data_IF_475370778870
#
_entry.id   IF_475370778870
#
_cell.length_a   1.000
_cell.length_b   1.000
_cell.length_c   1.000
_cell.angle_alpha   90.00
_cell.angle_beta   90.00
_cell.angle_gamma   90.00
#
_symmetry.space_group_name_H-M   'P 1'
#
loop_
_entity.id
_entity.type
_entity.pdbx_description
1 polymer ?
#
# COMPACT_ATOMS: atom_id res chain seq x y z
N UNK A 1 -33.72 -2.74 -2.55
CA UNK A 1 -32.43 -3.00 -2.52
C UNK A 1 -32.43 -4.42 -2.00
N UNK A 2 -31.52 -4.89 -2.60
CA UNK A 2 -30.93 -6.63 -1.99
C UNK A 2 -30.28 -7.11 -0.79
N UNK A 3 -30.45 -8.09 -0.91
CA UNK A 3 -30.31 -8.67 0.77
C UNK A 3 -28.56 -8.29 0.78
N UNK A 4 -27.69 -8.18 -0.07
CA UNK A 4 -26.38 -8.14 -0.21
C UNK A 4 -26.49 -6.54 0.45
N UNK A 5 -26.77 -5.46 0.08
CA UNK A 5 -26.90 -4.05 -0.21
C UNK A 5 -27.19 -4.14 1.91
N UNK A 6 -28.06 -4.71 2.18
CA UNK A 6 -28.81 -4.91 3.68
C UNK A 6 -27.61 -5.49 4.69
N UNK A 7 -26.85 -6.33 4.17
CA UNK A 7 -25.92 -7.19 4.95
C UNK A 7 -24.55 -6.57 4.88
N UNK A 8 -23.89 -5.74 3.62
CA UNK A 8 -22.53 -5.26 3.90
C UNK A 8 -22.32 -4.05 4.23
N UNK A 9 -21.67 -4.73 5.51
CA UNK A 9 -20.93 -3.38 6.15
C UNK A 9 -19.31 -4.03 6.42
N UNK A 10 -18.87 -4.66 5.73
CA UNK A 10 -17.61 -4.80 4.99
C UNK A 10 -16.65 -3.73 5.23
N UNK A 11 -15.49 -3.41 5.48
CA UNK A 11 -14.24 -2.36 5.41
C UNK A 11 -13.46 -2.26 4.70
N UNK A 12 -13.40 -4.02 3.84
CA UNK A 12 -12.44 -3.67 2.58
C UNK A 12 -12.74 -4.55 2.04
N UNK A 13 -12.23 -4.05 0.61
CA UNK A 13 -13.11 -4.54 -1.10
C UNK A 13 -13.03 -6.00 -1.05
N UNK A 14 -12.25 -6.36 -0.63
CA UNK A 14 -12.11 -8.00 -0.24
C UNK A 14 -13.02 -8.58 0.23
N UNK A 15 -13.04 -8.13 1.60
CA UNK A 15 -14.72 -8.45 2.52
C UNK A 15 -15.85 -8.37 1.90
N UNK A 16 -15.71 -7.35 1.04
CA UNK A 16 -17.13 -7.04 -0.14
C UNK A 16 -17.43 -8.17 -0.73
N UNK A 17 -16.53 -8.59 -1.69
CA UNK A 17 -16.05 -9.34 -2.51
C UNK A 17 -16.53 -10.80 -1.66
N UNK A 18 -16.09 -11.34 -0.83
CA UNK A 18 -15.96 -12.64 -0.15
C UNK A 18 -17.19 -12.60 0.40
N UNK A 19 -18.18 -11.65 0.84
CA UNK A 19 -19.72 -11.69 1.49
C UNK A 19 -20.20 -11.96 0.35
N UNK A 20 -20.00 -10.74 -0.86
CA UNK A 20 -20.92 -11.49 -2.00
C UNK A 20 -21.06 -13.03 -2.65
N UNK A 21 -19.70 -13.29 -2.36
CA UNK A 21 -19.36 -15.06 -2.49
C UNK A 21 -19.94 -16.11 -1.97
N UNK A 22 -20.65 -15.57 -0.65
CA UNK A 22 -20.85 -16.58 0.50
C UNK A 22 -22.84 -16.28 0.35
N UNK A 23 -22.93 -15.29 -0.06
CA UNK A 23 -24.55 -15.23 -0.53
C UNK A 23 -24.75 -15.80 -1.55
N UNK A 24 -24.04 -16.08 -2.89
CA UNK A 24 -24.08 -16.89 -3.79
C UNK A 24 -23.97 -17.90 -4.13
N UNK A 25 -22.73 -18.42 -2.77
CA UNK A 25 -22.66 -19.51 -2.94
C UNK A 25 -22.41 -20.28 -1.21
N UNK A 26 -23.61 -20.09 -0.72
CA UNK A 26 -23.96 -20.89 0.56
C UNK A 26 -23.32 -22.15 0.85
N UNK A 27 -22.92 -22.04 2.39
CA UNK A 27 -22.38 -23.75 3.12
C UNK A 27 -23.44 -24.58 3.17
N UNK A 28 -23.42 -25.64 2.87
CA UNK A 28 -24.25 -26.78 2.88
C UNK A 28 -24.16 -27.54 4.18
N UNK A 29 -22.45 -27.44 4.42
CA UNK A 29 -21.73 -28.62 5.76
C UNK A 29 -21.97 -27.96 7.15
N UNK A 30 -22.78 -28.50 7.81
CA UNK A 30 -23.21 -27.74 9.18
C UNK A 30 -22.10 -27.75 10.01
N UNK A 31 -20.64 -28.09 10.24
CA UNK A 31 -19.68 -28.04 10.75
C UNK A 31 -19.20 -27.01 11.04
N UNK A 32 -18.97 -26.61 8.89
CA UNK A 32 -18.30 -25.18 8.51
C UNK A 32 -19.07 -24.37 9.05
N UNK A 33 -20.43 -24.37 8.61
CA UNK A 33 -21.35 -23.13 9.33
C UNK A 33 -21.68 -23.10 10.96
N UNK A 34 -21.36 -24.11 11.83
CA UNK A 34 -21.29 -23.75 13.11
C UNK A 34 -20.16 -23.55 13.39
N UNK A 35 -18.63 -23.37 12.89
CA UNK A 35 -17.86 -23.00 13.41
C UNK A 35 -17.61 -21.00 12.81
N UNK A 36 -18.23 -21.03 11.69
CA UNK A 36 -18.19 -19.28 11.10
C UNK A 36 -19.24 -18.76 12.25
N UNK A 37 -20.45 -19.33 12.52
CA UNK A 37 -21.58 -18.70 13.44
C UNK A 37 -20.45 -18.52 15.17
N UNK A 38 -19.82 -19.65 15.28
CA UNK A 38 -19.09 -19.43 16.49
C UNK A 38 -17.74 -18.17 17.03
N UNK A 39 -17.40 -18.13 14.96
CA UNK A 39 -16.76 -16.78 15.12
C UNK A 39 -17.06 -15.26 15.07
N UNK A 40 -18.47 -15.37 14.75
CA UNK A 40 -19.45 -14.32 14.87
C UNK A 40 -20.30 -13.93 16.23
N UNK A 41 -20.15 -15.31 17.38
CA UNK A 41 -20.49 -15.29 18.85
C UNK A 41 -19.59 -14.58 19.38
N UNK A 42 -18.50 -15.07 19.12
CA UNK A 42 -17.10 -14.78 19.75
C UNK A 42 -16.52 -12.72 20.13
N UNK A 43 -17.03 -12.87 18.21
CA UNK A 43 -16.85 -11.33 18.11
C UNK A 43 -18.30 -10.39 18.41
N UNK A 44 -19.09 -10.80 18.77
CA UNK A 44 -20.88 -9.99 19.23
C UNK A 44 -20.08 -9.97 20.77
N UNK A 45 -19.82 -11.25 21.32
CA UNK A 45 -19.56 -11.36 22.91
C UNK A 45 -17.87 -10.31 23.36
N UNK A 46 -17.26 -9.65 22.16
CA UNK A 46 -16.42 -9.16 22.85
C UNK A 46 -16.34 -7.85 21.78
N UNK A 47 -16.49 -6.89 22.49
CA UNK A 47 -17.10 -5.55 21.39
C UNK A 47 -15.85 -5.15 21.23
N UNK A 48 -15.05 -4.71 22.69
CA UNK A 48 -13.53 -4.00 22.16
C UNK A 48 -12.77 -4.44 21.23
N UNK A 49 -12.88 -5.99 21.38
CA UNK A 49 -11.88 -6.77 19.89
C UNK A 49 -12.76 -6.60 18.71
N UNK A 50 -13.55 -6.37 18.74
CA UNK A 50 -14.46 -6.41 17.34
C UNK A 50 -14.53 -4.38 16.88
N UNK A 51 -14.50 -3.84 17.77
CA UNK A 51 -14.53 -2.43 17.14
C UNK A 51 -12.84 -2.02 16.72
N UNK A 52 -12.09 -2.95 17.42
CA UNK A 52 -10.46 -2.37 17.32
C UNK A 52 -10.32 -3.23 15.88
N UNK A 53 -11.04 -4.62 15.57
CA UNK A 53 -10.82 -5.02 13.97
C UNK A 53 -11.60 -4.45 13.06
N UNK A 54 -12.79 -3.76 13.17
CA UNK A 54 -13.00 -2.57 12.66
C UNK A 54 -12.12 -1.62 11.91
N UNK A 55 -11.37 -0.99 12.75
CA UNK A 55 -10.63 0.35 12.88
C UNK A 55 -9.05 -0.20 11.64
N UNK A 56 -8.85 -1.27 12.47
CA UNK A 56 -7.77 -2.02 11.71
C UNK A 56 -7.96 -2.52 10.31
N UNK A 57 -9.14 -2.94 10.11
CA UNK A 57 -9.51 -3.21 8.76
C UNK A 57 -10.17 -2.25 7.87
N UNK A 58 -10.12 -1.45 8.17
CA UNK A 58 -10.62 0.16 7.77
C UNK A 58 -9.39 0.79 6.71
N UNK A 59 -8.45 0.18 7.27
CA UNK A 59 -7.09 1.13 6.27
C UNK A 59 -6.61 0.44 5.53
N UNK A 60 -7.21 -0.77 5.30
CA UNK A 60 -6.47 -1.88 4.35
C UNK A 60 -6.99 -1.28 3.07
N UNK A 61 -6.38 -1.43 1.99
CA UNK A 61 -6.37 -0.78 0.62
C UNK A 61 -7.06 -2.39 -0.07
N UNK A 62 -7.29 -2.16 -1.34
CA UNK A 62 -7.38 -3.62 -2.09
C UNK A 62 -6.07 -4.11 -2.43
N UNK A 63 -5.81 -5.12 -1.61
CA UNK A 63 -4.26 -5.53 -1.77
C UNK A 63 -4.45 -6.99 -2.79
N UNK A 64 -5.83 -7.15 -3.60
CA UNK A 64 -6.11 -8.46 -4.50
C UNK A 64 -5.31 -7.55 -5.80
N UNK A 65 -5.94 -6.48 -5.99
CA UNK A 65 -5.81 -5.29 -7.19
C UNK A 65 -4.01 -4.82 -7.27
N UNK A 66 -3.74 -4.93 -5.75
CA UNK A 66 -2.44 -4.28 -6.17
C UNK A 66 -1.40 -4.94 -6.29
N UNK A 67 -1.93 -6.47 -5.94
CA UNK A 67 -0.98 -7.52 -6.40
C UNK A 67 -1.47 -7.52 -7.75
N UNK A 68 -2.45 -7.18 -8.23
CA UNK A 68 -2.68 -7.92 -10.12
C UNK A 68 -1.32 -7.09 -10.69
N UNK A 69 -2.37 -5.44 -10.26
CA UNK A 69 -1.15 -4.49 -10.90
C UNK A 69 -0.13 -4.57 -11.06
N UNK A 70 0.72 -5.10 -9.63
CA UNK A 70 2.00 -5.41 -9.14
C UNK A 70 2.55 -6.65 -10.79
N UNK A 71 1.46 -7.44 -10.76
CA UNK A 71 2.30 -9.07 -11.64
C UNK A 71 2.17 -8.17 -13.27
N UNK A 72 1.21 -7.54 -13.69
CA UNK A 72 1.15 -6.90 -14.55
C UNK A 72 1.97 -5.54 -15.69
N UNK A 73 3.00 -5.29 -14.09
CA UNK A 73 3.54 -4.39 -14.44
C UNK A 73 2.90 -3.40 -14.46
N UNK A 74 1.90 -2.89 -13.97
CA UNK A 74 1.54 -1.43 -14.20
C UNK A 74 1.59 -0.88 -12.86
N UNK A 75 1.97 -1.41 -11.88
CA UNK A 75 1.86 -0.39 -10.51
C UNK A 75 3.06 0.14 -10.51
N UNK A 76 2.67 1.47 -9.64
CA UNK A 76 3.77 2.76 -9.68
C UNK A 76 4.04 2.32 -7.95
N UNK A 77 5.14 3.67 -7.38
CA UNK A 77 5.50 3.71 -6.20
C UNK A 77 4.56 3.79 -5.22
N UNK A 78 3.42 4.22 -5.63
CA UNK A 78 1.87 4.67 -4.75
C UNK A 78 1.54 3.27 -4.04
N UNK A 79 1.54 2.50 -5.65
CA UNK A 79 0.72 1.07 -5.10
C UNK A 79 1.64 0.27 -4.20
N UNK A 80 2.73 0.41 -4.70
CA UNK A 80 3.59 -0.45 -2.89
C UNK A 80 3.54 0.53 -2.04
N UNK A 81 3.66 1.24 -1.82
CA UNK A 81 3.40 2.22 -0.70
C UNK A 81 1.78 2.00 0.15
N UNK A 82 0.73 2.08 -0.49
CA UNK A 82 -0.22 1.40 0.15
C UNK A 82 -0.28 0.22 0.32
N UNK A 83 0.30 -0.62 -0.77
CA UNK A 83 0.26 -2.44 -0.23
C UNK A 83 1.39 -2.43 1.45
N UNK A 84 2.92 -1.60 1.19
CA UNK A 84 3.48 -1.56 2.36
C UNK A 84 2.33 -1.07 3.78
N UNK A 85 1.56 -0.13 3.66
CA UNK A 85 0.57 0.56 4.57
C UNK A 85 -0.62 -0.31 4.86
N UNK A 86 -0.86 -1.44 3.88
CA UNK A 86 -2.07 -2.28 3.76
C UNK A 86 -1.38 -3.49 5.09
N UNK A 87 -0.12 -4.06 4.92
CA UNK A 87 0.73 -5.04 5.72
C UNK A 87 0.91 -4.70 7.03
N UNK A 88 0.79 -3.34 6.86
CA UNK A 88 1.31 -3.04 8.52
C UNK A 88 -0.01 -2.72 9.16
N UNK A 89 -1.04 -2.62 8.36
CA UNK A 89 -2.08 -2.88 9.22
C UNK A 89 -2.54 -4.42 9.35
N UNK A 90 -2.13 -5.29 8.88
CA UNK A 90 -2.43 -6.91 9.20
C UNK A 90 -1.38 -6.74 10.47
N UNK A 91 -0.27 -6.36 10.65
CA UNK A 91 0.18 -7.13 11.59
C UNK A 91 -0.84 -6.27 13.15
N UNK A 92 -1.40 -5.29 12.96
CA UNK A 92 -2.54 -4.60 13.74
C UNK A 92 -4.14 -5.67 14.02
N UNK A 93 -4.28 -6.27 13.05
CA UNK A 93 -5.53 -7.28 12.77
C UNK A 93 -4.84 -8.44 13.74
N UNK A 94 -3.36 -9.05 13.14
CA UNK A 94 -3.39 -10.32 13.57
C UNK A 94 -3.13 -10.02 15.37
N UNK A 95 -2.44 -8.94 16.05
CA UNK A 95 -3.03 -8.31 17.38
C UNK A 95 -4.05 -8.42 18.21
N UNK A 96 -4.79 -8.21 17.75
CA UNK A 96 -6.43 -8.41 17.99
C UNK A 96 -6.79 -9.64 18.21
N UNK A 97 -6.61 -10.56 17.37
CA UNK A 97 -6.86 -12.04 17.56
C UNK A 97 -6.33 -12.61 17.79
N UNK A 98 -5.05 -12.44 18.72
CA UNK A 98 -4.66 -13.24 20.01
C UNK A 98 -5.56 -12.85 21.20
N UNK A 99 -6.30 -12.86 21.12
CA UNK A 99 -7.85 -11.94 22.08
C UNK A 99 -8.79 -13.26 22.23
N UNK A 100 -8.61 -13.95 21.41
CA UNK A 100 -9.21 -15.04 20.61
C UNK A 100 -8.54 -16.50 20.73
N UNK A 101 -8.18 -17.18 21.60
CA UNK A 101 -7.60 -18.53 21.64
C UNK A 101 -8.37 -20.04 21.47
N UNK A 102 -9.40 -19.84 20.90
CA UNK A 102 -10.34 -21.01 20.37
C UNK A 102 -10.71 -20.95 19.41
N UNK A 103 -10.97 -21.62 18.17
CA UNK A 103 -12.29 -21.87 16.97
C UNK A 103 -11.78 -20.80 16.02
N UNK A 104 -12.41 -20.65 15.30
CA UNK A 104 -12.16 -20.13 14.02
C UNK A 104 -11.48 -18.91 13.91
N UNK A 105 -11.67 -17.55 15.00
CA UNK A 105 -10.40 -16.72 14.65
C UNK A 105 -9.32 -16.56 15.68
N UNK A 106 -9.18 -17.74 16.42
CA UNK A 106 -7.91 -18.76 16.63
C UNK A 106 -7.05 -18.89 15.46
N UNK A 107 -7.68 -19.90 14.51
CA UNK A 107 -6.99 -20.35 13.62
C UNK A 107 -6.58 -19.55 12.62
N UNK A 108 -7.38 -18.38 12.14
CA UNK A 108 -7.28 -17.21 11.59
C UNK A 108 -5.97 -16.59 11.93
N UNK A 109 -5.92 -16.17 13.42
CA UNK A 109 -4.22 -15.58 13.79
C UNK A 109 -3.73 -16.88 13.32
N UNK A 110 -3.30 -18.50 13.27
CA UNK A 110 -2.50 -18.65 13.33
C UNK A 110 -1.58 -18.59 12.11
N UNK A 111 -3.03 -18.88 11.27
CA UNK A 111 -2.44 -18.74 9.27
C UNK A 111 -2.30 -17.13 8.81
N UNK A 112 -2.53 -16.57 9.58
CA UNK A 112 -2.45 -14.71 9.12
C UNK A 112 -0.60 -14.45 9.43
N UNK A 113 0.10 -14.37 8.36
CA UNK A 113 1.31 -14.22 7.84
C UNK A 113 0.83 -12.66 7.92
N UNK A 114 1.87 -12.19 8.19
CA UNK A 114 1.83 -10.61 8.67
C UNK A 114 2.77 -9.97 7.69
N UNK A 115 3.65 -10.81 6.46
CA UNK A 115 4.22 -10.43 5.98
C UNK A 115 5.69 -9.07 5.87
N UNK A 116 6.11 -8.71 6.92
CA UNK A 116 6.77 -8.23 7.33
C UNK A 116 7.95 -7.92 6.69
N UNK A 117 8.55 -9.03 6.12
CA UNK A 117 9.88 -9.08 5.19
C UNK A 117 9.28 -7.97 3.93
N UNK A 118 7.89 -8.40 3.76
CA UNK A 118 7.81 -7.59 2.54
C UNK A 118 7.62 -5.84 2.54
N UNK A 119 7.12 -5.41 3.73
CA UNK A 119 6.75 -4.48 4.08
C UNK A 119 8.22 -3.69 4.41
N UNK A 120 9.00 -4.32 5.27
CA UNK A 120 10.37 -3.90 5.03
C UNK A 120 11.31 -3.67 3.90
N UNK A 121 10.83 -4.76 2.86
CA UNK A 121 11.56 -4.70 1.56
C UNK A 121 11.49 -3.41 0.58
N UNK A 122 10.11 -3.31 1.13
CA UNK A 122 9.45 -1.85 0.21
C UNK A 122 9.69 -0.64 0.64
N UNK A 123 9.95 -0.64 1.96
CA UNK A 123 10.10 0.58 2.96
C UNK A 123 11.50 0.82 2.45
N UNK A 124 12.67 -0.04 2.88
CA UNK A 124 13.84 -0.06 2.36
C UNK A 124 14.18 0.81 0.56
N UNK A 125 13.54 -0.08 -0.16
CA UNK A 125 13.25 0.32 -1.35
C UNK A 125 12.85 1.82 -2.15
N UNK A 126 11.50 2.30 -1.56
CA UNK A 126 10.92 3.90 -1.78
C UNK A 126 11.11 4.30 -1.09
N UNK A 127 10.81 5.59 -1.08
CA UNK A 127 10.50 6.91 -0.23
C UNK A 127 9.23 6.67 0.26
N UNK A 128 9.01 7.71 1.37
CA UNK A 128 7.57 7.43 2.17
C UNK A 128 6.23 7.71 1.76
N UNK A 129 6.86 8.88 0.66
CA UNK A 129 5.46 9.37 -0.08
C UNK A 129 5.70 9.29 -1.54
N UNK A 130 6.20 8.10 -2.45
CA UNK A 130 6.49 8.17 -4.39
C UNK A 130 5.65 9.32 -4.90
N UNK A 131 6.17 9.85 -5.78
CA UNK A 131 5.38 11.09 -6.73
C UNK A 131 4.48 9.57 -7.59
N UNK A 132 3.54 10.48 -8.31
CA UNK A 132 2.13 10.02 -8.76
C UNK A 132 2.29 9.17 -10.01
N UNK A 133 3.47 9.35 -10.64
CA UNK A 133 3.99 8.85 -11.97
C UNK A 133 5.60 9.16 -12.18
N UNK A 134 5.31 7.24 -12.68
CA UNK A 134 7.01 7.12 -12.27
C UNK A 134 7.72 7.39 -13.39
N UNK A 135 7.28 8.46 -14.05
CA UNK A 135 8.21 8.95 -15.21
C UNK A 135 8.50 10.55 -14.44
N UNK A 136 8.20 11.06 -13.10
CA UNK A 136 8.56 12.16 -12.38
C UNK A 136 10.09 11.59 -11.83
N UNK A 137 10.44 10.24 -11.81
CA UNK A 137 11.30 9.43 -11.13
C UNK A 137 11.23 9.76 -9.62
N UNK A 138 12.95 9.66 -9.36
CA UNK A 138 13.39 10.12 -7.65
C UNK A 138 12.21 9.27 -6.55
N UNK A 139 11.62 8.46 -6.60
CA UNK A 139 10.35 7.26 -5.57
C UNK A 139 11.29 6.60 -5.13
N UNK A 140 12.92 5.92 -5.61
CA UNK A 140 13.53 4.95 -5.01
C UNK A 140 14.57 5.33 -4.06
N UNK A 141 14.85 4.91 -2.62
CA UNK A 141 15.22 5.97 -1.77
C UNK A 141 17.02 5.68 -1.78
N UNK A 142 17.40 6.94 -1.47
CA UNK A 142 18.83 7.37 -1.71
C UNK A 142 19.71 6.08 -0.65
N UNK A 143 20.70 5.98 -1.66
CA UNK A 143 21.60 4.68 -1.06
C UNK A 143 20.82 3.45 -1.00
N UNK A 144 19.59 3.00 -1.59
CA UNK A 144 19.14 1.91 -1.70
C UNK A 144 20.11 1.02 -2.70
N UNK A 145 19.93 2.11 -4.20
CA UNK A 145 21.34 1.48 -5.27
C UNK A 145 22.27 2.37 -5.20
N UNK A 146 23.28 2.10 -5.60
CA UNK A 146 24.65 3.09 -5.93
C UNK A 146 24.73 3.71 -7.32
N UNK A 147 24.16 2.73 -8.60
CA UNK A 147 24.45 3.49 -9.87
C UNK A 147 22.55 4.48 -10.16
N UNK A 148 21.13 4.20 -9.21
CA UNK A 148 20.35 4.94 -9.14
C UNK A 148 20.62 6.17 -8.51
N UNK A 149 21.37 6.16 -7.27
CA UNK A 149 21.96 7.49 -6.83
C UNK A 149 22.88 8.20 -7.96
N UNK A 150 23.45 7.60 -8.13
CA UNK A 150 24.95 8.43 -9.74
C UNK A 150 24.28 8.52 -10.67
N UNK A 151 23.01 8.37 -11.59
CA UNK A 151 22.51 8.78 -12.29
C UNK A 151 21.55 9.86 -11.96
N UNK A 152 21.31 9.94 -10.69
CA UNK A 152 20.35 11.51 -9.85
C UNK A 152 21.22 12.62 -9.72
N UNK A 153 22.64 12.08 -9.00
CA UNK A 153 23.57 13.22 -8.52
C UNK A 153 23.92 14.00 -10.32
N UNK A 154 23.49 13.02 -11.08
CA UNK A 154 24.13 13.37 -12.75
C UNK A 154 23.19 14.21 -12.98
N UNK A 155 21.90 13.76 -12.86
CA UNK A 155 20.59 14.69 -13.22
C UNK A 155 20.33 15.86 -12.93
N UNK A 156 20.78 15.92 -11.47
CA UNK A 156 20.33 17.11 -10.49
C UNK A 156 21.90 18.05 -10.70
N UNK A 157 22.82 17.58 -10.20
CA UNK A 157 24.42 18.29 -10.85
C UNK A 157 24.64 19.18 -12.54
N UNK A 158 23.62 18.32 -13.11
CA UNK A 158 23.34 19.02 -14.77
C UNK A 158 22.73 20.00 -14.37
N UNK A 159 21.48 20.21 -13.89
CA UNK A 159 20.44 21.58 -13.04
C UNK A 159 21.42 22.36 -12.49
N UNK A 160 21.81 22.36 -11.53
CA UNK A 160 22.59 23.31 -11.24
C UNK A 160 24.03 23.41 -11.83
N UNK A 161 24.78 22.99 -12.45
CA UNK A 161 25.65 23.69 -13.43
C UNK A 161 25.58 24.59 -14.56
N UNK A 162 23.94 24.51 -15.15
CA UNK A 162 23.76 25.34 -15.79
C UNK A 162 23.04 26.43 -15.24
N UNK A 163 22.90 26.83 -14.06
CA UNK A 163 22.60 27.60 -12.99
C UNK A 163 23.40 28.36 -12.53
N UNK A 164 24.70 27.65 -12.77
CA UNK A 164 25.87 28.19 -12.17
C UNK A 164 26.54 29.17 -13.91
N UNK A 165 26.75 28.26 -14.66
CA UNK A 165 26.92 29.26 -16.01
C UNK A 165 25.92 30.22 -16.30
N UNK A 166 24.36 29.97 -15.85
CA UNK A 166 24.14 31.02 -16.52
C UNK A 166 24.32 32.39 -15.50
N UNK A 167 24.64 32.01 -14.55
CA UNK A 167 24.55 33.04 -13.28
C UNK A 167 26.35 33.99 -13.65
N UNK A 168 27.16 33.03 -14.19
CA UNK A 168 28.44 33.24 -14.89
C UNK A 168 28.49 33.97 -15.80
N UNK A 169 27.58 33.73 -16.78
CA UNK A 169 27.37 34.60 -17.86
C UNK A 169 26.53 35.93 -17.99
N UNK A 170 25.77 35.73 -16.57
CA UNK A 170 24.97 37.43 -16.26
C UNK A 170 25.99 38.01 -16.11
N UNK A 171 26.53 38.26 -15.20
CA UNK A 171 27.91 38.72 -14.35
C UNK A 171 28.84 38.95 -15.80
N UNK A 172 29.52 38.11 -16.56
CA UNK A 172 30.24 38.68 -17.83
C UNK A 172 29.16 39.76 -18.48
N UNK A 173 28.37 39.35 -18.72
CA UNK A 173 27.33 40.06 -20.33
C UNK A 173 26.76 41.22 -19.53
N UNK A 174 26.39 41.57 -18.63
CA UNK A 174 25.17 42.13 -17.90
C UNK A 174 24.14 42.23 -18.31
N UNK A 175 24.01 41.35 -19.07
CA UNK A 175 22.64 40.76 -19.18
C UNK A 175 21.38 40.10 -18.46
N UNK A 176 20.47 40.41 -17.84
CA UNK A 176 19.91 40.35 -16.61
C UNK A 176 18.87 39.39 -16.76
N UNK A 177 18.77 39.03 -18.07
CA UNK A 177 17.13 38.59 -18.60
C UNK A 177 17.88 37.37 -18.99
N UNK A 178 19.37 37.02 -19.27
CA UNK A 178 19.66 35.73 -19.80
C UNK A 178 18.89 34.55 -19.18
N UNK A 179 18.85 33.15 -20.22
CA UNK A 179 18.71 31.94 -19.58
C UNK A 179 19.31 31.39 -20.73
N UNK A 180 19.36 29.83 -19.84
CA UNK A 180 20.26 29.29 -20.62
C UNK A 180 19.62 27.57 -19.83
N UNK A 181 18.85 27.01 -21.37
CA UNK A 181 18.12 25.84 -21.05
C UNK A 181 18.29 24.88 -22.07
N UNK A 182 17.95 23.71 -22.02
CA UNK A 182 17.57 22.54 -23.66
C UNK A 182 16.43 23.23 -24.15
N UNK A 183 16.96 23.45 -25.30
CA UNK A 183 15.88 22.89 -26.83
C UNK A 183 15.82 21.98 -27.14
N UNK A 184 14.56 21.35 -27.30
CA UNK A 184 14.00 20.18 -28.26
C UNK A 184 14.20 20.02 -29.57
N UNK A 185 15.47 20.96 -29.54
CA UNK A 185 15.78 21.01 -31.35
C UNK A 185 17.00 20.21 -31.84
N UNK A 186 17.18 18.79 -31.25
CA UNK A 186 17.92 17.79 -31.08
C UNK A 186 17.55 16.49 -30.46
#
# INVERSE_FOLDING_TARGET
GSLLWVLDKTKTAMGARNLRAWLTRPLRDVAAIERRLGAVEALTKNTVAREELILSLSGISDMERLIGRIAYGTAGGRDFASLRNSIERITEVKAQLTAFTTGRLHELDNELDTLTDVAQSIRDTLIDEPPFSVREGGFIRKGYNAEVDRLHEILSGGKGLLADIETREKEKTGIRTLKIGYNKVF
#
